data_IF_765802139711
#
_entry.id   IF_765802139711
#
_cell.length_a   1.000
_cell.length_b   1.000
_cell.length_c   1.000
_cell.angle_alpha   90.00
_cell.angle_beta   90.00
_cell.angle_gamma   90.00
#
_symmetry.space_group_name_H-M   'P 1'
#
loop_
_entity.id
_entity.type
_entity.pdbx_description
1 polymer ?
#
# COMPACT_ATOMS: atom_id res chain seq x y z
N UNK A 1 16.94 -24.71 4.19
CA UNK A 1 17.53 -23.46 3.65
C UNK A 1 18.56 -23.19 3.39
N UNK A 2 19.54 -22.45 2.92
CA UNK A 2 20.68 -22.07 2.85
C UNK A 2 20.80 -20.37 2.73
N UNK A 3 21.40 -19.59 3.62
CA UNK A 3 21.71 -18.29 4.00
C UNK A 3 20.88 -17.32 2.40
N UNK A 4 21.40 -16.95 1.64
CA UNK A 4 21.14 -16.89 0.39
C UNK A 4 19.85 -17.09 -0.16
N UNK A 5 18.97 -18.19 0.54
CA UNK A 5 17.70 -18.44 -0.23
C UNK A 5 16.85 -17.57 0.90
N UNK A 6 16.91 -17.73 2.03
CA UNK A 6 16.28 -17.20 2.90
C UNK A 6 16.11 -15.65 2.35
N UNK A 7 16.85 -14.70 2.29
CA UNK A 7 17.04 -13.46 1.99
C UNK A 7 16.56 -13.14 0.73
N UNK A 8 16.63 -13.50 -0.02
CA UNK A 8 15.90 -13.59 -1.40
C UNK A 8 15.07 -13.89 -1.31
N UNK A 9 13.93 -15.10 -0.65
CA UNK A 9 12.97 -15.30 -0.73
C UNK A 9 12.21 -13.99 0.33
N UNK A 10 12.93 -13.62 1.15
CA UNK A 10 12.50 -12.41 1.93
C UNK A 10 11.90 -11.23 0.74
N UNK A 11 12.86 -10.47 0.19
CA UNK A 11 13.05 -9.73 -0.59
C UNK A 11 12.35 -10.12 -1.96
N UNK A 12 12.17 -11.23 -2.24
CA UNK A 12 10.79 -11.63 -3.32
C UNK A 12 9.47 -11.46 -2.67
N UNK A 13 9.05 -11.96 -1.33
CA UNK A 13 8.20 -12.06 -0.99
C UNK A 13 7.28 -10.76 -0.26
N UNK A 14 8.39 -9.84 0.13
CA UNK A 14 8.27 -8.23 -0.10
C UNK A 14 7.57 -7.51 -1.41
N UNK A 15 8.34 -7.84 -2.43
CA UNK A 15 8.49 -7.37 -3.34
C UNK A 15 6.89 -7.59 -4.37
N UNK A 16 6.08 -9.21 -3.70
CA UNK A 16 4.95 -9.33 -4.24
C UNK A 16 3.87 -9.29 -3.50
N UNK A 17 4.04 -9.02 -2.23
CA UNK A 17 3.03 -8.08 -1.08
C UNK A 17 3.28 -6.65 -1.49
N UNK A 18 3.81 -6.19 -2.07
CA UNK A 18 3.77 -4.24 -2.16
C UNK A 18 3.61 -4.77 -3.19
N UNK A 19 3.62 -5.49 -4.63
CA UNK A 19 2.87 -5.57 -5.49
C UNK A 19 1.07 -5.70 -5.86
N UNK A 20 0.88 -7.03 -5.28
CA UNK A 20 -0.15 -7.60 -4.47
C UNK A 20 -1.03 -5.78 -4.16
N UNK A 21 -0.57 -5.29 -2.86
CA UNK A 21 -1.31 -4.14 -2.70
C UNK A 21 -1.76 -3.11 -3.59
N UNK A 22 -0.79 -2.80 -4.08
CA UNK A 22 -1.05 -1.77 -5.30
C UNK A 22 -1.83 -1.90 -6.63
N UNK A 23 -2.38 -3.29 -7.25
CA UNK A 23 -3.05 -4.29 -7.45
C UNK A 23 -4.51 -4.42 -6.77
N UNK A 24 -4.87 -4.79 -5.05
CA UNK A 24 -5.46 -5.50 -4.65
C UNK A 24 -6.94 -4.55 -4.74
N UNK A 25 -8.16 -4.97 -5.46
CA UNK A 25 -9.20 -3.86 -5.83
C UNK A 25 -9.61 -3.20 -4.51
N UNK A 26 -9.60 -3.63 -3.28
CA UNK A 26 -10.45 -3.12 -2.09
C UNK A 26 -9.15 -2.14 -1.55
N UNK A 27 -7.99 -2.33 -1.84
CA UNK A 27 -7.14 -1.71 -1.22
C UNK A 27 -6.45 0.13 -2.08
N UNK A 28 -7.33 -0.07 -3.36
CA UNK A 28 -6.32 1.22 -4.37
C UNK A 28 -7.97 2.16 -4.36
N UNK A 29 -9.26 1.60 -3.99
CA UNK A 29 -10.38 2.26 -4.12
C UNK A 29 -10.92 2.42 -2.96
N UNK A 30 -11.02 3.64 -1.82
CA UNK A 30 -12.00 3.96 -0.88
C UNK A 30 -11.31 2.85 0.36
N UNK A 31 -11.05 1.72 0.39
CA UNK A 31 -11.27 0.75 1.78
C UNK A 31 -10.10 0.60 2.74
N UNK A 32 -9.05 0.60 2.20
CA UNK A 32 -8.10 1.17 2.49
C UNK A 32 -7.65 2.88 3.39
N UNK A 33 -7.74 2.95 4.46
CA UNK A 33 -7.83 4.47 5.10
C UNK A 33 -6.15 4.76 5.36
N UNK A 34 -5.99 6.08 4.86
CA UNK A 34 -5.12 6.71 4.25
C UNK A 34 -3.97 6.39 5.41
N UNK A 35 -4.23 6.46 6.88
CA UNK A 35 -3.01 6.15 7.65
C UNK A 35 -2.17 4.79 7.69
N UNK A 36 -3.36 3.92 7.61
CA UNK A 36 -2.81 2.22 7.31
C UNK A 36 -2.50 2.04 5.93
N UNK A 37 -2.83 2.44 5.08
CA UNK A 37 -2.16 2.62 3.91
C UNK A 37 -0.69 3.14 3.95
N UNK A 38 -0.38 4.39 4.26
CA UNK A 38 0.71 4.78 4.53
C UNK A 38 1.81 4.13 5.30
N UNK A 39 1.29 3.72 6.61
CA UNK A 39 2.01 2.99 7.35
C UNK A 39 2.58 1.17 6.81
N UNK A 40 1.59 0.97 5.65
CA UNK A 40 2.01 -0.17 5.31
C UNK A 40 2.92 -0.31 4.04
N UNK A 41 2.93 1.19 3.56
CA UNK A 41 3.52 0.84 2.32
C UNK A 41 5.19 1.72 2.93
N UNK A 42 5.20 2.69 3.67
CA UNK A 42 6.69 2.97 4.36
C UNK A 42 6.79 1.93 5.35
N UNK A 43 6.27 0.78 5.64
CA UNK A 43 7.07 -0.32 6.39
C UNK A 43 7.45 -0.85 4.80
N UNK A 44 6.55 -1.41 4.09
CA UNK A 44 7.20 -2.01 3.07
C UNK A 44 8.50 -1.91 1.98
N UNK A 45 8.57 -0.12 2.53
CA UNK A 45 9.60 0.10 1.90
C UNK A 45 10.90 -0.02 3.05
N UNK A 46 10.85 0.73 4.04
CA UNK A 46 11.32 0.32 5.10
C UNK A 46 12.34 -0.74 5.54
N UNK A 47 11.66 -2.54 5.05
CA UNK A 47 12.26 -3.22 5.06
C UNK A 47 12.93 -4.01 3.36
N UNK A 48 12.67 -2.81 2.77
CA UNK A 48 13.45 -2.93 1.44
C UNK A 48 15.14 -2.25 1.92
N UNK A 49 14.65 -0.96 2.10
CA UNK A 49 15.85 -0.11 2.62
C UNK A 49 16.77 -1.03 3.47
N UNK A 50 16.49 -1.38 4.91
CA UNK A 50 17.00 -2.20 5.77
C UNK A 50 17.55 -3.48 5.19
N UNK A 51 16.71 -3.95 4.49
CA UNK A 51 17.54 -5.66 3.94
C UNK A 51 18.81 -4.70 3.26
N UNK A 52 18.64 -4.23 1.73
CA UNK A 52 19.78 -3.57 1.72
C UNK A 52 20.60 -3.33 2.47
N UNK A 53 20.62 -2.15 3.86
CA UNK A 53 21.64 -1.89 4.71
C UNK A 53 22.20 -2.44 5.30
N UNK A 54 21.47 -3.76 5.52
CA UNK A 54 21.70 -5.08 6.01
C UNK A 54 22.93 -6.18 5.06
N UNK A 55 22.80 -6.03 3.99
CA UNK A 55 23.41 -6.66 2.89
C UNK A 55 24.55 -5.97 2.68
N UNK A 56 24.81 -5.05 3.00
CA UNK A 56 25.90 -3.85 3.10
C UNK A 56 27.04 -4.22 3.78
N UNK A 57 26.63 -5.08 4.74
CA UNK A 57 28.09 -4.91 5.90
C UNK A 57 29.49 -5.42 5.81
N UNK A 58 29.74 -6.57 4.41
CA UNK A 58 30.80 -7.08 3.64
C UNK A 58 31.79 -6.28 2.99
N UNK A 59 30.66 -5.49 2.37
CA UNK A 59 31.36 -4.04 1.69
C UNK A 59 32.06 -2.98 2.10
N UNK A 60 31.38 -2.93 3.53
CA UNK A 60 31.40 -1.23 4.11
C UNK A 60 32.87 -1.94 5.39
N UNK A 61 32.61 -3.12 5.65
CA UNK A 61 34.01 -3.35 6.59
C UNK A 61 35.32 -3.20 5.82
N UNK A 62 36.46 -2.24 6.58
CA UNK A 62 37.50 -2.39 6.57
C UNK A 62 38.80 -3.33 7.60
N UNK A 63 39.97 -3.31 7.34
CA UNK A 63 41.26 -3.64 8.35
C UNK A 63 40.54 -3.24 9.38
N UNK A 64 40.70 -1.87 9.64
CA UNK A 64 41.02 -1.15 11.09
C UNK A 64 40.32 0.61 10.52
N UNK A 65 39.97 0.32 11.78
CA UNK A 65 38.92 2.04 12.44
C UNK A 65 37.84 1.85 12.90
N UNK A 66 37.29 3.11 13.36
CA UNK A 66 36.08 3.36 14.03
C UNK A 66 34.78 3.23 13.61
N UNK A 67 35.11 3.62 12.08
CA UNK A 67 33.92 3.54 11.66
C UNK A 67 33.27 1.82 11.08
N UNK A 68 34.19 0.99 11.65
CA UNK A 68 33.78 -0.77 11.92
C UNK A 68 32.74 -0.42 12.88
N UNK A 69 32.58 -0.04 13.28
CA UNK A 69 31.76 0.23 14.87
C UNK A 69 29.88 0.60 14.11
N UNK A 70 30.18 1.54 13.10
CA UNK A 70 28.89 2.25 12.85
C UNK A 70 28.43 1.10 12.04
N UNK A 71 29.24 0.13 10.81
CA UNK A 71 28.74 -0.97 10.68
C UNK A 71 27.82 -1.89 11.09
N UNK A 72 28.93 -2.19 12.23
CA UNK A 72 28.14 -3.31 13.30
C UNK A 72 27.09 -2.73 13.72
N UNK A 73 27.01 -1.57 14.11
CA UNK A 73 25.79 -1.29 14.59
C UNK A 73 24.78 -0.60 13.92
N UNK A 74 24.48 -0.78 12.67
CA UNK A 74 24.21 -0.27 11.29
C UNK A 74 23.44 -1.86 10.90
N UNK A 75 24.30 -2.67 11.02
CA UNK A 75 23.71 -3.92 10.95
C UNK A 75 23.06 -4.51 11.44
N UNK A 76 23.06 -4.38 13.06
CA UNK A 76 22.25 -4.92 13.86
C UNK A 76 21.02 -4.22 13.90
N UNK A 77 21.10 -2.73 13.73
CA UNK A 77 19.91 -1.91 13.81
C UNK A 77 18.68 -2.10 12.26
N UNK A 78 19.36 -2.23 11.23
CA UNK A 78 18.62 -2.67 9.99
C UNK A 78 17.93 -4.59 10.13
N UNK A 79 18.67 -5.07 11.16
CA UNK A 79 17.80 -6.56 11.18
C UNK A 79 16.81 -5.84 12.34
N UNK A 80 16.70 -5.26 12.83
CA UNK A 80 15.84 -4.52 14.42
C UNK A 80 14.91 -3.96 13.37
N UNK A 81 14.95 -2.77 12.22
CA UNK A 81 14.39 -2.01 11.83
C UNK A 81 13.13 -3.29 10.72
N UNK A 82 13.78 -4.50 9.61
CA UNK A 82 12.94 -5.32 9.10
C UNK A 82 11.89 -6.06 10.18
N UNK A 83 12.21 -6.51 11.18
CA UNK A 83 11.52 -7.28 12.07
C UNK A 83 10.07 -5.75 12.29
N UNK A 84 10.61 -4.73 12.86
CA UNK A 84 9.33 -3.56 13.36
C UNK A 84 8.58 -3.11 11.84
N UNK A 85 9.13 -3.11 10.89
CA UNK A 85 8.33 -2.97 9.44
C UNK A 85 7.62 -4.58 9.57
N UNK A 86 7.76 -6.00 9.51
CA UNK A 86 6.65 -6.60 9.42
C UNK A 86 5.79 -6.65 10.59
N UNK A 87 6.21 -6.38 11.48
CA UNK A 87 5.05 -5.98 12.78
C UNK A 87 3.99 -4.81 12.32
N UNK A 88 4.73 -3.72 11.71
CA UNK A 88 3.98 -2.65 11.04
C UNK A 88 2.83 -2.79 10.16
N UNK A 89 3.47 -3.90 9.29
CA UNK A 89 2.57 -4.21 7.75
C UNK A 89 1.53 -5.29 8.92
N UNK A 90 1.70 -6.34 9.65
CA UNK A 90 0.82 -7.21 10.30
C UNK A 90 -0.52 -6.54 10.58
N UNK A 91 0.33 -5.45 11.67
CA UNK A 91 -0.92 -4.41 12.42
C UNK A 91 -1.72 -3.54 11.07
N UNK A 92 -1.21 -3.05 9.90
CA UNK A 92 -1.62 -2.47 8.85
C UNK A 92 -2.91 -3.10 7.90
N UNK A 93 -2.86 -4.37 8.15
CA UNK A 93 -3.70 -5.52 7.84
C UNK A 93 -4.92 -5.65 8.98
N UNK A 94 -4.87 -5.14 10.26
CA UNK A 94 -5.67 -5.88 11.13
C UNK A 94 -5.51 -7.31 11.13
N UNK A 95 -4.26 -7.85 11.39
CA UNK A 95 -3.95 -8.86 11.62
C UNK A 95 -4.12 -9.12 13.53
N UNK A 96 -4.40 -10.63 13.44
CA UNK A 96 -3.85 -10.41 15.25
C UNK A 96 -1.92 -10.37 15.06
N UNK A 97 -2.48 -9.79 16.67
CA UNK A 97 -0.90 -8.73 16.77
C UNK A 97 0.09 -10.34 16.54
N UNK A 98 1.34 -9.87 15.65
CA UNK A 98 2.50 -10.16 15.90
C UNK A 98 3.89 -9.77 16.75
N UNK A 99 4.52 -10.31 17.21
CA UNK A 99 5.48 -9.69 17.77
C UNK A 99 6.92 -10.53 17.70
N UNK A 100 7.82 -9.98 17.34
CA UNK A 100 9.09 -10.90 16.79
C UNK A 100 9.66 -11.74 18.19
N UNK A 101 9.30 -11.02 19.07
CA UNK A 101 9.56 -11.66 20.33
C UNK A 101 9.33 -12.86 20.78
N UNK A 102 7.82 -13.21 20.43
CA UNK A 102 7.37 -14.83 20.03
C UNK A 102 8.38 -15.78 19.73
N UNK A 103 9.51 -15.52 18.41
CA UNK A 103 10.23 -16.07 17.81
C UNK A 103 11.40 -16.11 18.54
N UNK A 104 12.12 -17.24 19.19
CA UNK A 104 13.84 -17.05 20.43
C UNK A 104 14.65 -16.28 19.14
N UNK A 105 14.54 -16.83 18.05
CA UNK A 105 15.93 -16.36 17.18
C UNK A 105 15.89 -14.73 17.11
N UNK A 106 14.76 -14.45 16.83
CA UNK A 106 14.32 -13.36 16.57
C UNK A 106 14.34 -12.19 17.83
N UNK A 107 13.62 -12.70 18.65
CA UNK A 107 14.03 -12.06 20.19
C UNK A 107 15.29 -11.91 20.65
N UNK A 108 16.31 -13.28 19.87
CA UNK A 108 17.82 -13.37 20.39
C UNK A 108 18.23 -11.79 19.63
N UNK A 109 18.46 -11.38 18.65
CA UNK A 109 18.80 -10.46 17.29
C UNK A 109 18.43 -9.04 17.88
N UNK A 110 17.04 -8.87 18.70
CA UNK A 110 16.40 -7.76 19.41
C UNK A 110 17.38 -7.18 20.49
N UNK A 111 17.36 -8.47 21.66
CA UNK A 111 18.30 -8.80 22.56
C UNK A 111 19.47 -7.86 22.48
N UNK A 112 20.68 -8.61 21.29
CA UNK A 112 22.00 -8.64 20.72
C UNK A 112 21.64 -7.04 20.50
N UNK A 113 21.16 -6.57 19.89
CA UNK A 113 20.99 -5.21 19.60
C UNK A 113 20.91 -4.02 20.88
N UNK A 114 19.82 -4.71 21.40
CA UNK A 114 19.32 -3.53 22.57
C UNK A 114 20.76 -3.37 23.53
N UNK A 115 21.81 -4.95 23.50
CA UNK A 115 22.74 -4.22 24.46
C UNK A 115 23.73 -4.09 23.72
N UNK A 116 24.30 -3.72 22.81
CA UNK A 116 24.89 -2.95 21.77
C UNK A 116 25.06 -1.71 21.08
N UNK A 117 23.95 -1.70 20.96
CA UNK A 117 23.70 -0.28 20.06
C UNK A 117 22.52 0.64 20.96
N UNK A 118 21.17 -0.27 21.58
CA UNK A 118 20.64 0.41 22.30
C UNK A 118 21.22 0.43 23.98
N UNK A 119 19.87 1.15 24.74
CA UNK A 119 20.21 1.14 26.12
C UNK A 119 19.86 -0.09 26.87
N UNK A 120 21.00 -0.49 27.49
CA UNK A 120 21.07 -1.82 27.78
C UNK A 120 20.00 -2.33 28.98
N UNK A 121 19.07 -1.05 29.45
CA UNK A 121 18.37 -1.91 30.51
C UNK A 121 16.93 -1.96 29.44
N UNK A 122 16.77 -1.80 27.91
CA UNK A 122 15.85 -2.43 26.90
C UNK A 122 16.16 -3.83 26.60
N UNK A 123 17.29 -4.32 27.03
CA UNK A 123 17.40 -5.46 26.55
C UNK A 123 17.11 -6.59 27.92
N UNK A 124 15.59 -7.18 27.19
CA UNK A 124 14.58 -7.97 28.60
C UNK A 124 13.94 -7.17 29.69
N UNK A 125 12.62 -6.32 29.51
CA UNK A 125 12.64 -5.40 30.49
C UNK A 125 12.60 -6.26 31.74
N UNK A 126 12.56 -7.89 31.89
CA UNK A 126 12.49 -8.08 33.42
C UNK A 126 14.29 -8.93 33.69
N UNK A 127 14.85 -8.59 32.57
CA UNK A 127 16.41 -9.16 33.20
C UNK A 127 17.17 -8.73 33.45
N UNK A 128 18.49 -8.89 34.15
CA UNK A 128 20.01 -8.69 35.13
C UNK A 128 20.32 -7.14 33.89
N UNK A 129 20.84 -6.56 34.49
CA UNK A 129 21.45 -5.38 34.03
C UNK A 129 22.54 -5.68 33.76
N UNK A 130 22.96 -5.46 32.26
CA UNK A 130 23.59 -5.43 31.87
C UNK A 130 25.04 -4.17 31.35
N UNK A 131 25.81 -4.39 30.79
CA UNK A 131 26.62 -3.50 29.74
C UNK A 131 27.71 -4.14 29.16
N UNK A 132 27.47 -3.55 27.83
CA UNK A 132 28.26 -4.48 26.06
C UNK A 132 29.09 -3.20 25.54
N UNK A 133 30.27 -3.82 25.31
CA UNK A 133 31.13 -3.16 24.34
C UNK A 133 31.54 -4.36 23.19
N UNK A 134 31.63 -3.82 21.77
CA UNK A 134 32.48 -4.56 20.94
C UNK A 134 33.65 -4.90 20.99
N UNK A 135 33.95 -5.63 20.94
CA UNK A 135 35.91 -5.99 21.63
C UNK A 135 36.44 -6.80 20.36
N UNK A 136 36.08 -6.97 19.33
CA UNK A 136 36.55 -7.44 18.14
C UNK A 136 35.27 -7.39 16.83
N UNK A 137 35.89 -7.13 15.27
CA UNK A 137 35.46 -7.00 14.69
C UNK A 137 36.40 -7.42 13.00
N UNK A 138 35.27 -8.52 12.81
CA UNK A 138 36.18 -9.43 11.35
C UNK A 138 35.59 -8.81 10.17
N UNK A 139 35.81 -9.55 9.10
CA UNK A 139 34.86 -9.38 7.52
C UNK A 139 33.98 -10.31 8.04
N UNK A 140 33.47 -10.71 8.43
CA UNK A 140 32.08 -11.99 8.41
C UNK A 140 31.43 -11.91 9.92
N UNK A 141 31.88 -11.41 10.96
CA UNK A 141 31.68 -11.63 12.37
C UNK A 141 32.22 -10.32 12.75
N UNK A 142 31.49 -10.27 14.16
CA UNK A 142 32.45 -9.27 15.49
C UNK A 142 31.63 -10.17 16.84
N UNK A 143 32.63 -9.90 17.36
CA UNK A 143 32.75 -10.29 19.13
C UNK A 143 32.11 -9.49 20.01
N UNK A 144 31.30 -8.92 20.81
CA UNK A 144 30.59 -8.41 21.96
C UNK A 144 31.03 -9.19 23.51
N UNK A 145 31.61 -8.30 24.24
CA UNK A 145 31.72 -8.50 25.45
C UNK A 145 30.35 -7.73 26.26
N UNK A 146 29.69 -9.01 26.48
CA UNK A 146 28.25 -8.54 28.17
C UNK A 146 28.60 -8.50 29.24
N UNK A 147 28.94 -7.43 29.92
CA UNK A 147 29.31 -7.60 31.44
C UNK A 147 27.74 -7.38 32.39
N UNK A 148 27.62 -8.53 33.05
CA UNK A 148 26.54 -8.65 34.10
C UNK A 148 27.36 -8.22 35.44
N UNK A 149 26.50 -8.52 36.64
CA UNK A 149 27.24 -8.09 37.93
C UNK A 149 27.82 -9.30 38.54
N UNK A 150 27.85 -10.24 37.91
CA UNK A 150 27.94 -11.97 38.54
C UNK A 150 28.92 -12.35 37.33
N UNK A 151 29.11 -12.29 36.16
CA UNK A 151 29.79 -12.84 34.81
C UNK A 151 30.09 -11.65 33.96
N UNK A 152 31.05 -12.78 32.90
CA UNK A 152 31.14 -11.49 31.82
C UNK A 152 31.06 -12.98 30.44
N UNK A 153 30.29 -12.68 29.54
CA UNK A 153 29.72 -13.13 28.69
C UNK A 153 30.41 -12.50 26.94
N UNK A 154 30.63 -13.97 26.30
CA UNK A 154 31.50 -13.68 24.99
C UNK A 154 30.36 -13.71 23.86
N UNK A 155 29.68 -13.19 23.02
CA UNK A 155 28.80 -12.93 22.02
C UNK A 155 29.85 -12.94 20.61
N UNK A 156 28.61 -14.04 20.21
CA UNK A 156 30.14 -13.38 18.14
C UNK A 156 28.66 -13.55 17.49
N UNK A 157 28.75 -12.24 17.31
CA UNK A 157 27.82 -12.22 15.65
C UNK A 157 28.28 -12.51 14.26
N UNK A 158 27.87 -13.78 13.94
CA UNK A 158 28.36 -13.98 12.62
C UNK A 158 27.46 -13.32 11.81
N UNK A 159 27.52 -13.04 10.94
CA UNK A 159 26.65 -12.02 10.05
C UNK A 159 26.01 -12.79 9.41
N UNK A 160 26.19 -13.75 8.11
CA UNK A 160 24.78 -14.45 7.38
C UNK A 160 24.06 -15.21 8.20
N UNK A 161 24.59 -15.08 9.37
CA UNK A 161 23.57 -16.35 10.45
C UNK A 161 22.70 -15.70 10.88
N UNK A 162 23.10 -14.45 11.32
CA UNK A 162 22.26 -13.37 12.32
C UNK A 162 21.41 -13.03 11.26
N UNK A 163 21.66 -12.63 9.87
CA UNK A 163 20.45 -12.11 8.43
C UNK A 163 19.73 -13.53 8.56
N UNK A 164 20.09 -14.68 8.06
CA UNK A 164 19.14 -15.40 7.76
C UNK A 164 18.41 -15.91 8.65
N UNK A 165 19.19 -16.34 10.33
CA UNK A 165 18.09 -16.03 11.17
C UNK A 165 16.59 -15.23 11.01
N UNK A 166 17.01 -13.86 10.38
CA UNK A 166 16.45 -13.13 10.84
C UNK A 166 15.34 -13.22 9.27
N UNK A 167 15.64 -13.18 8.58
CA UNK A 167 15.38 -13.57 7.56
C UNK A 167 14.08 -14.76 7.14
N UNK A 168 14.60 -15.80 7.92
CA UNK A 168 13.90 -17.12 8.02
C UNK A 168 12.48 -16.99 8.97
N UNK A 169 12.53 -16.11 10.28
CA UNK A 169 11.90 -15.33 11.37
C UNK A 169 10.30 -14.87 10.12
N UNK A 170 10.95 -13.77 9.37
CA UNK A 170 10.04 -12.84 9.04
C UNK A 170 9.12 -13.46 7.29
N UNK A 171 10.15 -14.31 6.43
CA UNK A 171 9.61 -15.08 5.72
C UNK A 171 8.04 -15.47 6.01
N UNK A 172 8.21 -16.21 7.38
CA UNK A 172 7.35 -16.90 8.09
C UNK A 172 5.81 -15.99 7.96
N UNK A 173 5.87 -14.93 8.76
CA UNK A 173 5.27 -14.00 8.86
C UNK A 173 4.35 -13.27 7.55
N UNK A 174 5.93 -12.95 6.48
CA UNK A 174 4.99 -12.35 5.29
C UNK A 174 4.41 -13.19 4.24
N UNK A 175 4.33 -14.40 4.23
CA UNK A 175 3.27 -15.25 3.74
C UNK A 175 2.50 -15.69 4.97
N UNK A 176 2.16 -15.25 5.67
CA UNK A 176 0.85 -15.66 6.55
C UNK A 176 0.15 -14.28 5.82
N UNK A 177 1.01 -12.59 6.25
CA UNK A 177 0.31 -11.71 5.57
C UNK A 177 -0.11 -12.06 4.35
N UNK A 178 0.69 -12.48 3.20
CA UNK A 178 -0.04 -12.70 1.33
C UNK A 178 -1.34 -13.37 1.57
N UNK A 179 -1.48 -14.35 2.34
CA UNK A 179 -2.07 -15.55 2.46
C UNK A 179 -3.98 -14.50 3.20
N UNK A 180 -3.59 -13.84 4.01
CA UNK A 180 -4.48 -12.79 4.81
C UNK A 180 -5.15 -11.75 3.86
N UNK A 181 -4.19 -11.24 2.74
CA UNK A 181 -4.43 -10.16 1.97
C UNK A 181 -5.13 -10.99 0.64
N UNK A 182 -5.11 -12.16 0.12
CA UNK A 182 -5.37 -12.58 -0.71
C UNK A 182 -6.97 -12.79 -0.51
N UNK A 183 -7.13 -13.62 1.06
CA UNK A 183 -8.29 -14.22 1.92
C UNK A 183 -9.29 -12.77 1.91
N UNK A 184 -8.67 -11.76 2.15
CA UNK A 184 -9.15 -10.60 2.32
C UNK A 184 -10.24 -9.77 0.94
N UNK A 185 -9.44 -9.85 0.16
CA UNK A 185 -9.79 -9.72 -1.34
C UNK A 185 -10.50 -10.66 -1.89
N UNK A 186 -10.89 -11.61 -2.00
CA UNK A 186 -11.37 -12.60 -1.91
C UNK A 186 -13.14 -13.09 -1.25
N UNK A 187 -12.74 -12.44 -0.02
CA UNK A 187 -14.11 -12.38 0.94
C UNK A 187 -14.98 -10.75 0.23
N UNK A 188 -13.95 -10.06 0.50
CA UNK A 188 -14.88 -8.61 -0.53
C UNK A 188 -15.32 -8.83 -1.73
N UNK A 189 -14.80 -9.37 -2.36
CA UNK A 189 -15.21 -10.02 -4.13
C UNK A 189 -16.71 -10.89 -4.12
N UNK A 190 -16.52 -11.77 -2.89
CA UNK A 190 -17.85 -12.61 -2.68
C UNK A 190 -18.96 -11.86 -1.82
N UNK A 191 -18.48 -11.01 -1.18
CA UNK A 191 -19.32 -10.12 -0.50
C UNK A 191 -20.28 -9.03 -1.68
N UNK A 192 -19.70 -8.91 -2.65
CA UNK A 192 -20.03 -7.96 -3.71
C UNK A 192 -20.86 -8.32 -5.09
N UNK A 193 -22.02 -8.52 -4.88
CA UNK A 193 -22.64 -8.88 -6.06
C UNK A 193 -23.38 -7.95 -7.18
N UNK A 194 -23.06 -6.58 -6.88
CA UNK A 194 -23.68 -6.28 -7.44
C UNK A 194 -22.71 -5.26 -8.62
N UNK A 195 -23.18 -5.32 -9.71
CA UNK A 195 -22.14 -4.66 -10.89
C UNK A 195 -22.11 -3.19 -10.86
N UNK A 196 -21.28 -2.43 -11.32
CA UNK A 196 -21.20 -0.94 -11.20
C UNK A 196 -21.78 -0.43 -12.23
N UNK A 197 -21.65 -1.51 -13.33
CA UNK A 197 -22.60 -1.57 -14.62
C UNK A 197 -23.82 -0.65 -14.94
N UNK A 198 -24.57 -1.86 -13.76
CA UNK A 198 -26.03 -1.31 -13.78
C UNK A 198 -26.38 -0.16 -12.94
N UNK A 199 -25.57 0.70 -11.70
CA UNK A 199 -25.93 1.64 -11.89
C UNK A 199 -25.92 3.21 -12.70
N UNK A 200 -24.99 2.57 -14.21
CA UNK A 200 -25.22 4.02 -14.89
C UNK A 200 -26.34 3.25 -15.85
N UNK A 201 -27.29 2.27 -15.87
CA UNK A 201 -27.68 1.96 -16.89
C UNK A 201 -27.59 1.20 -18.32
N UNK A 202 -27.95 1.04 -19.20
CA UNK A 202 -28.10 0.60 -20.85
C UNK A 202 -27.82 1.89 -21.16
N UNK A 203 -28.35 2.64 -21.04
CA UNK A 203 -28.59 4.38 -21.49
C UNK A 203 -27.80 5.26 -21.57
N UNK A 204 -26.25 5.19 -20.79
CA UNK A 204 -25.96 6.32 -20.46
C UNK A 204 -24.91 6.98 -21.52
N UNK A 205 -24.72 6.26 -22.44
CA UNK A 205 -24.02 6.85 -23.78
C UNK A 205 -24.90 7.01 -24.20
N UNK A 206 -25.74 6.69 -24.40
CA UNK A 206 -26.97 7.00 -25.32
C UNK A 206 -27.32 8.73 -24.93
N UNK A 207 -27.67 8.58 -23.93
CA UNK A 207 -28.00 9.86 -23.27
C UNK A 207 -27.06 10.83 -23.57
N UNK A 208 -26.04 10.75 -22.89
CA UNK A 208 -24.59 11.52 -22.95
C UNK A 208 -24.70 11.86 -24.26
N UNK A 209 -24.41 11.02 -25.50
CA UNK A 209 -24.49 11.31 -27.01
C UNK A 209 -25.06 11.76 -27.37
N UNK A 210 -26.73 12.29 -27.11
CA UNK A 210 -28.19 12.84 -27.21
C UNK A 210 -27.59 14.70 -26.83
N UNK A 211 -26.80 14.46 -26.31
CA UNK A 211 -26.14 15.75 -25.33
C UNK A 211 -25.71 16.78 -27.01
N UNK A 212 -24.47 16.07 -27.34
CA UNK A 212 -24.63 16.44 -28.58
C UNK A 212 -25.27 16.67 -29.55
N UNK A 213 -26.13 15.87 -29.61
CA UNK A 213 -26.95 16.12 -31.69
C UNK A 213 -27.86 16.96 -30.87
N UNK A 214 -28.31 17.23 -30.11
CA UNK A 214 -29.77 18.31 -29.57
C UNK A 214 -29.02 19.56 -30.00
N UNK A 215 -27.54 19.85 -29.57
CA UNK A 215 -26.88 21.34 -30.05
C UNK A 215 -26.41 21.04 -31.29
N UNK A 216 -26.13 19.95 -32.14
CA UNK A 216 -26.04 19.98 -34.07
C UNK A 216 -26.81 20.23 -34.75
N UNK A 217 -28.14 20.45 -34.11
CA UNK A 217 -29.54 20.64 -35.13
C UNK A 217 -30.05 21.56 -34.95
N UNK A 218 -30.42 22.49 -34.94
CA UNK A 218 -30.74 23.85 -34.95
C UNK A 218 -32.01 23.58 -35.37
N UNK A 219 -32.43 22.85 -35.98
CA UNK A 219 -33.82 22.73 -36.23
C UNK A 219 -34.80 21.55 -35.45
N UNK A 220 -34.15 20.69 -34.73
CA UNK A 220 -34.47 19.47 -33.95
C UNK A 220 -35.08 20.33 -32.25
N UNK A 221 -35.74 20.82 -31.98
CA UNK A 221 -36.39 20.82 -30.67
C UNK A 221 -36.59 20.20 -29.82
N UNK A 222 -35.66 18.92 -29.76
CA UNK A 222 -35.65 18.03 -28.70
C UNK A 222 -35.22 18.72 -27.27
N UNK A 223 -35.93 18.82 -26.15
CA UNK A 223 -35.36 19.25 -25.05
C UNK A 223 -34.09 18.62 -24.76
N UNK A 224 -32.94 19.42 -24.14
CA UNK A 224 -32.18 18.40 -23.39
C UNK A 224 -32.11 17.72 -22.11
N UNK A 225 -33.22 18.86 -21.43
CA UNK A 225 -33.58 19.08 -20.00
C UNK A 225 -34.03 17.20 -19.09
N UNK A 226 -34.84 16.56 -20.14
CA UNK A 226 -34.84 15.04 -19.94
C UNK A 226 -33.62 14.42 -20.28
N UNK A 227 -32.85 15.00 -20.79
CA UNK A 227 -31.19 13.58 -20.78
C UNK A 227 -30.37 14.45 -20.27
N UNK A 228 -30.20 15.17 -19.60
CA UNK A 228 -29.57 16.16 -18.47
C UNK A 228 -30.11 15.27 -16.81
N UNK A 229 -31.19 15.23 -16.97
CA UNK A 229 -32.19 14.73 -15.84
C UNK A 229 -31.73 13.01 -15.82
N UNK A 230 -32.17 12.75 -17.04
CA UNK A 230 -31.38 11.09 -16.69
C UNK A 230 -29.98 10.86 -16.57
N UNK A 231 -28.83 11.68 -17.23
CA UNK A 231 -27.62 11.57 -16.90
C UNK A 231 -27.54 11.43 -15.03
N UNK A 232 -27.71 13.13 -14.58
CA UNK A 232 -27.95 12.85 -13.10
C UNK A 232 -28.16 11.95 -12.45
N UNK A 233 -29.47 11.08 -12.55
CA UNK A 233 -29.67 9.83 -12.17
C UNK A 233 -28.98 8.76 -12.26
N UNK A 234 -28.32 8.43 -13.57
CA UNK A 234 -27.21 7.45 -13.65
C UNK A 234 -26.51 7.53 -12.57
N UNK A 235 -25.30 9.12 -12.29
CA UNK A 235 -24.51 9.53 -11.94
C UNK A 235 -24.88 9.28 -10.38
N UNK A 236 -25.48 9.98 -10.28
CA UNK A 236 -26.55 9.71 -8.37
C UNK A 236 -26.55 8.37 -7.75
N UNK A 237 -27.06 7.43 -8.92
CA UNK A 237 -27.25 6.01 -8.74
C UNK A 237 -25.27 5.26 -8.68
N UNK A 238 -24.83 5.83 -9.63
CA UNK A 238 -23.55 5.04 -9.52
C UNK A 238 -22.66 5.90 -8.18
N UNK A 239 -22.56 7.25 -7.32
CA UNK A 239 -22.27 7.53 -6.63
C UNK A 239 -22.51 6.88 -5.04
N UNK A 240 -24.13 6.58 -5.22
CA UNK A 240 -24.79 5.60 -4.16
C UNK A 240 -24.23 4.17 -4.48
N UNK A 241 -23.57 3.58 -5.24
CA UNK A 241 -23.34 2.47 -5.40
C UNK A 241 -22.35 2.43 -4.82
N UNK A 242 -21.31 3.07 -5.59
CA UNK A 242 -19.74 3.12 -5.20
C UNK A 242 -19.73 3.53 -3.60
N UNK A 243 -20.08 4.55 -3.41
CA UNK A 243 -20.44 4.74 -1.55
C UNK A 243 -20.63 3.31 -1.06
N UNK A 244 -21.85 2.51 -1.30
CA UNK A 244 -22.19 1.50 -0.24
C UNK A 244 -21.42 0.49 -0.46
N UNK A 245 -20.50 0.20 -1.40
CA UNK A 245 -19.20 -0.94 -1.78
C UNK A 245 -18.34 0.22 -1.34
N UNK A 246 -17.71 1.02 -0.63
CA UNK A 246 -16.52 1.90 0.14
C UNK A 246 -15.84 1.50 -1.62
N UNK A 247 -15.93 2.09 -2.24
CA UNK A 247 -14.76 2.02 -3.48
C UNK A 247 -14.60 3.97 -3.82
N UNK A 248 -15.14 4.87 -3.14
CA UNK A 248 -15.02 5.97 -3.47
C UNK A 248 -13.48 6.19 -3.58
N UNK A 249 -12.82 7.45 -4.05
CA UNK A 249 -11.46 7.79 -4.25
C UNK A 249 -10.93 9.29 -4.44
N UNK A 250 -10.67 9.98 -4.56
CA UNK A 250 -9.98 11.42 -5.28
C UNK A 250 -10.08 11.18 -6.58
N UNK A 251 -9.74 10.07 -7.14
CA UNK A 251 -10.36 9.93 -8.49
C UNK A 251 -11.26 10.18 -8.82
N UNK A 252 -11.92 8.95 -7.97
CA UNK A 252 -13.31 8.93 -8.72
C UNK A 252 -14.31 10.29 -8.33
N UNK A 253 -13.90 10.79 -6.95
CA UNK A 253 -14.71 12.02 -6.53
C UNK A 253 -14.40 13.07 -7.17
N UNK A 254 -13.33 13.18 -7.93
CA UNK A 254 -13.02 14.42 -8.86
C UNK A 254 -13.53 14.52 -10.33
N UNK A 255 -13.31 12.79 -11.09
CA UNK A 255 -14.56 12.86 -12.53
C UNK A 255 -15.42 12.95 -12.14
N UNK A 256 -16.81 12.75 -11.33
CA UNK A 256 -17.44 12.51 -10.69
C UNK A 256 -18.39 14.20 -10.74
N UNK A 257 -17.15 15.07 -9.81
CA UNK A 257 -17.54 16.43 -9.26
C UNK A 257 -17.31 17.16 -10.78
N UNK A 258 -16.03 17.33 -11.59
CA UNK A 258 -16.27 17.63 -13.00
C UNK A 258 -17.15 16.94 -13.69
N UNK A 259 -17.77 16.17 -13.73
CA UNK A 259 -19.04 15.56 -14.62
C UNK A 259 -20.48 16.11 -14.19
N UNK A 260 -20.65 16.11 -12.89
CA UNK A 260 -22.11 16.76 -12.45
C UNK A 260 -21.69 18.62 -12.56
N UNK A 261 -20.07 18.87 -12.35
CA UNK A 261 -20.53 20.60 -12.57
C UNK A 261 -20.77 21.03 -13.89
N UNK A 262 -20.16 20.04 -14.74
CA UNK A 262 -20.70 20.01 -16.22
C UNK A 262 -22.27 20.09 -16.69
N UNK A 263 -22.94 19.28 -16.18
CA UNK A 263 -24.59 19.08 -15.96
C UNK A 263 -25.02 20.41 -15.49
N UNK A 264 -24.44 21.12 -14.52
CA UNK A 264 -25.20 22.24 -13.62
C UNK A 264 -25.01 23.00 -14.91
N UNK A 265 -23.89 23.41 -15.31
CA UNK A 265 -23.36 24.45 -15.98
C UNK A 265 -24.60 24.08 -17.47
N UNK A 266 -24.86 23.51 -18.04
CA UNK A 266 -25.01 22.77 -19.51
C UNK A 266 -26.83 23.49 -19.01
N UNK A 267 -27.18 22.82 -17.88
CA UNK A 267 -28.82 23.35 -17.76
C UNK A 267 -28.76 24.79 -17.21
N UNK A 268 -27.89 25.53 -16.89
CA UNK A 268 -27.69 26.84 -17.12
C UNK A 268 -28.06 27.47 -18.33
N UNK A 269 -27.70 27.05 -19.10
CA UNK A 269 -27.76 27.62 -20.67
C UNK A 269 -29.23 27.33 -21.45
N UNK A 270 -29.73 28.23 -21.10
CA UNK A 270 -31.49 28.89 -21.26
C UNK A 270 -31.86 28.75 -22.89
N UNK A 271 -31.20 29.51 -23.45
CA UNK A 271 -31.32 29.10 -24.59
C UNK A 271 -29.77 29.38 -26.54
N UNK A 272 -30.25 28.92 -27.19
CA UNK A 272 -28.96 28.37 -27.87
C UNK A 272 -28.72 29.39 -29.35
N UNK A 273 -29.76 30.82 -29.08
CA UNK A 273 -30.20 31.76 -30.08
C UNK A 273 -28.82 32.79 -30.03
N UNK A 274 -27.70 32.06 -29.54
CA UNK A 274 -26.14 33.13 -29.54
C UNK A 274 -25.06 31.93 -30.18
N UNK A 275 -24.35 32.48 -31.28
CA UNK A 275 -23.43 31.83 -31.34
C UNK A 275 -22.41 31.49 -30.16
N UNK A 276 -21.95 32.55 -29.27
CA UNK A 276 -21.65 32.56 -28.00
C UNK A 276 -21.75 31.29 -26.98
N UNK A 277 -22.94 31.20 -26.61
CA UNK A 277 -23.70 29.96 -25.68
C UNK A 277 -23.22 28.63 -26.16
N UNK A 278 -23.37 28.59 -27.85
CA UNK A 278 -23.26 27.49 -28.68
C UNK A 278 -22.08 27.01 -28.35
N UNK A 279 -20.78 27.82 -28.50
CA UNK A 279 -19.32 27.70 -27.96
C UNK A 279 -19.39 27.56 -26.52
N UNK A 280 -19.93 27.82 -25.93
CA UNK A 280 -19.98 27.53 -24.64
C UNK A 280 -20.34 26.25 -23.87
N UNK A 281 -21.50 25.79 -24.82
CA UNK A 281 -22.15 24.60 -24.97
C UNK A 281 -21.36 23.56 -25.37
N UNK A 282 -20.22 23.72 -26.19
CA UNK A 282 -19.43 22.58 -26.71
C UNK A 282 -18.37 22.15 -26.02
N UNK A 283 -17.51 23.59 -25.31
CA UNK A 283 -16.97 23.69 -24.51
C UNK A 283 -16.77 22.77 -23.22
N UNK A 284 -18.14 23.16 -22.86
CA UNK A 284 -18.62 22.25 -21.15
C UNK A 284 -19.13 20.85 -21.68
N UNK A 285 -19.27 20.13 -23.17
CA UNK A 285 -19.71 19.07 -23.33
C UNK A 285 -18.57 18.20 -23.53
N UNK A 286 -17.49 18.84 -24.66
CA UNK A 286 -16.22 18.20 -24.57
C UNK A 286 -15.45 18.07 -23.07
N UNK A 287 -15.40 18.91 -22.65
CA UNK A 287 -14.69 19.23 -21.19
C UNK A 287 -15.57 17.60 -20.43
N UNK A 288 -16.38 17.48 -20.20
CA UNK A 288 -17.37 16.23 -19.96
C UNK A 288 -17.47 14.85 -20.61
N UNK A 289 -17.34 15.00 -21.86
CA UNK A 289 -17.12 14.01 -22.51
C UNK A 289 -15.53 13.25 -22.12
N UNK A 290 -14.67 13.86 -21.85
CA UNK A 290 -13.57 13.42 -21.34
C UNK A 290 -13.49 12.68 -19.42
N UNK A 291 -14.45 13.19 -18.64
CA UNK A 291 -14.80 12.53 -17.34
C UNK A 291 -16.08 11.36 -17.54
N UNK A 292 -16.78 11.31 -18.73
CA UNK A 292 -17.63 10.31 -19.10
C UNK A 292 -16.77 9.06 -19.49
N UNK A 293 -15.79 8.76 -20.49
CA UNK A 293 -15.02 8.24 -20.94
C UNK A 293 -14.28 7.66 -19.92
N UNK A 294 -14.31 8.67 -19.06
CA UNK A 294 -13.01 7.70 -17.58
C UNK A 294 -14.28 7.31 -16.53
N UNK A 295 -15.18 7.35 -16.36
CA UNK A 295 -16.20 6.72 -15.24
C UNK A 295 -16.61 5.82 -16.36
N UNK A 296 -16.75 5.39 -17.39
CA UNK A 296 -17.12 4.40 -17.80
C UNK A 296 -15.95 3.21 -17.84
N UNK A 297 -14.49 3.86 -18.37
CA UNK A 297 -13.47 2.91 -18.29
C UNK A 297 -13.47 2.32 -16.81
N UNK A 298 -13.62 3.64 -15.54
CA UNK A 298 -13.52 2.96 -14.17
C UNK A 298 -14.56 1.91 -13.72
N UNK A 299 -15.75 1.94 -14.67
CA UNK A 299 -16.85 0.84 -14.08
C UNK A 299 -16.70 -0.40 -14.89
N UNK A 300 -16.31 -0.12 -15.77
CA UNK A 300 -15.41 -1.44 -16.71
C UNK A 300 -14.52 -2.16 -16.14
N UNK A 301 -13.59 -1.44 -16.22
CA UNK A 301 -12.55 -2.19 -15.17
C UNK A 301 -12.62 -2.52 -13.67
N UNK A 302 -13.27 -2.11 -12.95
CA UNK A 302 -13.87 -2.29 -11.95
C UNK A 302 -14.95 -3.80 -11.71
N UNK A 303 -15.76 -3.44 -12.37
CA UNK A 303 -16.76 -5.27 -12.57
C UNK A 303 -16.04 -5.71 -13.12
N UNK A 304 -14.81 -6.13 -14.46
CA UNK A 304 -13.94 -6.91 -14.52
C UNK A 304 -13.31 -7.93 -13.58
N UNK A 305 -12.69 -6.89 -12.29
CA UNK A 305 -11.91 -7.16 -11.11
C UNK A 305 -12.65 -7.39 -10.30
N UNK A 306 -14.24 -7.19 -9.80
CA UNK A 306 -15.19 -7.93 -9.25
C UNK A 306 -15.02 -9.53 -9.30
N UNK A 307 -15.38 -9.75 -10.82
CA UNK A 307 -15.54 -11.09 -11.52
C UNK A 307 -14.27 -12.11 -11.94
N UNK A 308 -13.31 -11.31 -11.70
CA UNK A 308 -11.69 -12.04 -11.98
C UNK A 308 -11.42 -12.37 -10.49
N UNK A 309 -11.34 -14.07 -10.57
CA UNK A 309 -9.92 -14.25 -9.39
C UNK A 309 -9.05 -14.78 -9.42
N UNK A 310 -8.66 -14.08 -10.03
CA UNK A 310 -6.75 -14.62 -10.87
C UNK A 310 -5.98 -13.07 -10.15
#
# INVERSE_FOLDING_TARGET
MSASEAENRLGKLRSEIHEYAQKAFTRRLGNWPMPERNMFFGATDALQDAWGAAAGYHALIVKQGYHNLLVCYGFLQALYVQQDAVQVITRALDMPAWSPSSNSKLKHIRNIRNRLSGHPALADKAGPKSSAIIISIGPTSFEAAIYYEDRLVREVVVVDKFAEQNAAGLVEQLERIKVHMVQQENEYKDAVSQRLADALGNNFSYHFGKLATCHADRSNSYPIIPYLKFLREDIERLIALVTQLNLSGEAFEHHVGMFRGGLDILESIDSYEDDRRALEYNLVHDGMSVHADWLLRFVRDTDRRLVSRD
#
